data_IF_000432510838
#
_entry.id   IF_000432510838
#
_cell.length_a   1.000
_cell.length_b   1.000
_cell.length_c   1.000
_cell.angle_alpha   90.00
_cell.angle_beta   90.00
_cell.angle_gamma   90.00
#
_symmetry.space_group_name_H-M   'P 1'
#
loop_
_entity.id
_entity.type
_entity.pdbx_description
1 polymer ?
2 branched ?
3 non-polymer ?
4 non-polymer ?
5 non-polymer ?
6 non-polymer ?
7 water ?
#
# COMPACT_ATOMS: atom_id res chain seq x y z
N UNK A 1 18.82 -20.73 -7.45
CA UNK A 1 18.23 -21.89 -6.71
C UNK A 1 16.72 -21.73 -6.56
N UNK A 2 15.93 -22.63 -7.16
CA UNK A 2 14.46 -22.52 -7.09
C UNK A 2 13.94 -22.55 -5.67
N UNK A 3 13.04 -21.63 -5.31
CA UNK A 3 12.41 -21.65 -3.99
C UNK A 3 10.93 -21.98 -4.09
N UNK A 4 10.42 -22.62 -3.04
CA UNK A 4 9.03 -23.06 -2.98
C UNK A 4 8.20 -21.92 -2.46
N UNK A 5 7.13 -21.59 -3.17
CA UNK A 5 6.24 -20.51 -2.75
C UNK A 5 4.79 -20.97 -2.75
N UNK A 6 4.07 -20.58 -1.70
CA UNK A 6 2.65 -20.85 -1.59
C UNK A 6 1.90 -19.52 -1.64
N UNK A 7 1.26 -19.25 -2.78
CA UNK A 7 0.49 -18.01 -2.97
C UNK A 7 -1.01 -18.29 -2.90
N UNK A 8 -1.79 -17.22 -2.66
CA UNK A 8 -3.23 -17.29 -2.70
C UNK A 8 -3.73 -17.81 -4.04
N UNK A 9 -3.11 -17.31 -5.10
CA UNK A 9 -3.39 -17.78 -6.45
C UNK A 9 -2.37 -18.86 -6.83
N UNK A 10 -2.81 -20.12 -6.75
CA UNK A 10 -1.93 -21.26 -7.11
C UNK A 10 -1.58 -21.31 -8.58
N UNK A 11 -2.27 -20.53 -9.41
CA UNK A 11 -1.95 -20.42 -10.84
C UNK A 11 -1.30 -19.07 -11.24
N UNK A 12 -0.74 -18.35 -10.26
CA UNK A 12 -0.12 -17.05 -10.51
C UNK A 12 1.00 -17.13 -11.54
N UNK A 13 1.22 -16.07 -12.29
CA UNK A 13 2.29 -16.07 -13.31
C UNK A 13 3.65 -16.23 -12.71
N UNK A 14 4.63 -16.59 -13.55
CA UNK A 14 5.97 -16.81 -13.04
C UNK A 14 6.57 -15.55 -12.46
N UNK A 15 6.24 -14.39 -13.03
CA UNK A 15 6.78 -13.13 -12.57
C UNK A 15 6.14 -12.74 -11.23
N UNK A 16 4.88 -13.11 -11.03
CA UNK A 16 4.19 -12.85 -9.75
C UNK A 16 4.76 -13.71 -8.64
N UNK A 17 5.03 -14.98 -8.94
CA UNK A 17 5.73 -15.86 -8.01
C UNK A 17 7.12 -15.34 -7.70
N UNK A 18 7.82 -14.83 -8.72
CA UNK A 18 9.16 -14.31 -8.52
C UNK A 18 9.17 -13.10 -7.61
N UNK A 19 8.17 -12.23 -7.76
CA UNK A 19 8.08 -11.04 -6.88
C UNK A 19 7.96 -11.47 -5.43
N UNK A 20 7.13 -12.46 -5.17
CA UNK A 20 6.97 -12.99 -3.81
C UNK A 20 8.28 -13.55 -3.28
N UNK A 21 8.98 -14.34 -4.09
CA UNK A 21 10.25 -14.94 -3.71
C UNK A 21 11.30 -13.85 -3.48
N UNK A 22 11.28 -12.81 -4.32
CA UNK A 22 12.21 -11.69 -4.19
C UNK A 22 12.06 -11.05 -2.82
N UNK A 23 10.84 -10.70 -2.44
CA UNK A 23 10.65 -10.01 -1.18
C UNK A 23 10.98 -10.95 -0.02
N UNK A 24 10.71 -12.25 -0.17
CA UNK A 24 11.03 -13.20 0.91
C UNK A 24 12.53 -13.14 1.23
N UNK A 25 13.35 -13.07 0.19
CA UNK A 25 14.80 -12.97 0.40
C UNK A 25 15.23 -11.55 0.82
N UNK A 26 14.85 -10.55 0.02
CA UNK A 26 15.27 -9.18 0.19
C UNK A 26 14.98 -8.61 1.58
N UNK A 27 13.90 -9.06 2.20
CA UNK A 27 13.42 -8.38 3.39
C UNK A 27 14.33 -8.56 4.59
N UNK A 28 15.21 -9.56 4.57
CA UNK A 28 16.16 -9.64 5.67
C UNK A 28 17.50 -8.96 5.40
N UNK A 29 17.59 -8.22 4.29
CA UNK A 29 18.79 -7.50 3.93
C UNK A 29 18.60 -6.00 3.78
N UNK A 30 17.34 -5.54 3.72
CA UNK A 30 17.03 -4.13 3.54
C UNK A 30 15.55 -3.89 3.85
N UNK A 31 15.16 -2.63 3.84
CA UNK A 31 13.74 -2.23 3.78
C UNK A 31 13.59 -1.33 2.57
N UNK A 32 12.70 -1.71 1.67
CA UNK A 32 12.45 -0.90 0.47
C UNK A 32 11.59 0.31 0.82
N UNK A 33 11.87 1.43 0.16
CA UNK A 33 11.05 2.63 0.31
C UNK A 33 9.98 2.66 -0.76
N UNK A 34 8.75 2.90 -0.31
CA UNK A 34 7.60 3.07 -1.17
C UNK A 34 6.96 4.44 -1.05
N UNK A 35 6.30 4.87 -2.12
CA UNK A 35 5.68 6.18 -2.16
C UNK A 35 4.41 6.13 -3.05
N UNK A 36 3.29 6.52 -2.48
CA UNK A 36 2.04 6.64 -3.24
C UNK A 36 2.15 7.74 -4.30
N UNK A 37 1.66 7.47 -5.51
CA UNK A 37 1.68 8.43 -6.62
C UNK A 37 3.11 8.91 -6.90
N UNK A 38 4.07 8.00 -6.78
CA UNK A 38 5.47 8.36 -6.89
C UNK A 38 5.78 9.20 -8.14
N UNK A 39 5.27 8.78 -9.30
CA UNK A 39 5.60 9.48 -10.55
C UNK A 39 4.41 10.18 -11.17
N UNK A 40 3.31 10.27 -10.42
CA UNK A 40 2.11 10.95 -10.92
C UNK A 40 1.72 12.21 -10.14
N UNK A 41 2.27 12.39 -8.92
CA UNK A 41 2.03 13.59 -8.13
C UNK A 41 3.30 14.04 -7.44
N UNK A 42 3.62 15.31 -7.57
CA UNK A 42 4.75 15.83 -6.85
C UNK A 42 4.78 17.34 -6.89
N UNK A 43 5.41 17.91 -5.88
CA UNK A 43 5.58 19.37 -5.74
C UNK A 43 6.63 19.93 -6.68
N UNK A 44 7.55 19.09 -7.16
CA UNK A 44 8.66 19.55 -7.99
C UNK A 44 8.70 18.93 -9.38
N UNK A 45 7.70 18.16 -9.76
CA UNK A 45 7.76 17.49 -11.07
C UNK A 45 7.05 18.33 -12.12
N UNK A 46 7.53 18.26 -13.37
CA UNK A 46 6.95 19.05 -14.47
C UNK A 46 6.15 18.21 -15.45
N UNK A 47 6.20 16.89 -15.27
CA UNK A 47 5.40 15.97 -16.07
C UNK A 47 4.92 14.83 -15.18
N UNK A 48 3.70 14.39 -15.41
CA UNK A 48 3.07 13.31 -14.63
C UNK A 48 2.96 12.03 -15.44
N UNK A 49 3.79 11.91 -16.46
CA UNK A 49 3.81 10.79 -17.40
C UNK A 49 4.58 9.55 -16.92
N UNK A 50 5.08 9.56 -15.68
CA UNK A 50 5.69 8.39 -15.14
C UNK A 50 7.20 8.42 -15.14
N UNK A 51 7.79 9.56 -15.54
CA UNK A 51 9.25 9.68 -15.69
C UNK A 51 9.96 10.52 -14.62
N UNK A 52 9.21 11.18 -13.76
CA UNK A 52 9.75 12.05 -12.71
C UNK A 52 9.12 11.77 -11.37
N UNK A 53 9.83 12.13 -10.29
CA UNK A 53 9.28 12.05 -8.94
C UNK A 53 9.94 13.03 -7.98
N UNK A 54 9.21 13.40 -6.92
CA UNK A 54 9.79 14.22 -5.86
C UNK A 54 10.91 13.48 -5.17
N UNK A 55 10.78 12.15 -5.04
CA UNK A 55 11.85 11.33 -4.47
C UNK A 55 13.13 11.48 -5.31
N UNK A 56 13.00 11.37 -6.62
CA UNK A 56 14.16 11.46 -7.51
C UNK A 56 14.82 12.84 -7.39
N UNK A 57 14.00 13.87 -7.30
CA UNK A 57 14.52 15.23 -7.20
C UNK A 57 15.19 15.52 -5.86
N UNK A 58 14.79 14.79 -4.82
CA UNK A 58 15.37 14.91 -3.49
C UNK A 58 16.66 14.11 -3.29
N UNK A 59 16.76 12.90 -3.86
CA UNK A 59 17.86 11.97 -3.54
C UNK A 59 18.53 11.31 -4.74
N UNK A 60 17.99 11.50 -5.94
CA UNK A 60 18.61 10.96 -7.13
C UNK A 60 18.25 9.54 -7.53
N UNK A 61 17.23 8.98 -6.88
CA UNK A 61 16.66 7.71 -7.31
C UNK A 61 15.17 7.74 -7.03
N UNK A 62 14.45 6.87 -7.73
CA UNK A 62 13.03 6.64 -7.48
C UNK A 62 12.83 5.73 -6.28
N UNK A 63 11.65 5.81 -5.69
CA UNK A 63 11.20 4.80 -4.73
C UNK A 63 11.28 3.42 -5.38
N UNK A 64 11.50 2.38 -4.57
CA UNK A 64 11.47 1.01 -5.01
C UNK A 64 10.04 0.50 -5.26
N UNK A 65 9.13 0.93 -4.40
CA UNK A 65 7.74 0.50 -4.42
C UNK A 65 6.86 1.71 -4.78
N UNK A 66 5.99 1.51 -5.76
CA UNK A 66 5.16 2.53 -6.36
C UNK A 66 3.73 2.21 -6.00
N UNK A 67 3.07 3.09 -5.24
CA UNK A 67 1.70 2.87 -4.85
C UNK A 67 0.68 3.69 -5.66
N UNK A 68 -0.41 3.05 -6.00
CA UNK A 68 -1.56 3.73 -6.60
C UNK A 68 -2.83 3.15 -5.99
N UNK A 69 -3.98 3.51 -6.51
CA UNK A 69 -5.25 3.13 -5.95
C UNK A 69 -6.28 2.78 -7.02
N UNK A 70 -7.34 2.08 -6.61
CA UNK A 70 -8.46 1.82 -7.51
C UNK A 70 -9.20 3.08 -7.93
N UNK A 71 -8.93 4.21 -7.25
CA UNK A 71 -9.40 5.52 -7.73
C UNK A 71 -8.84 5.87 -9.10
N UNK A 72 -7.85 5.10 -9.58
CA UNK A 72 -7.28 5.28 -10.92
C UNK A 72 -7.69 4.15 -11.88
N UNK A 73 -8.59 3.27 -11.44
CA UNK A 73 -8.96 2.06 -12.17
C UNK A 73 -10.46 1.95 -12.40
N UNK A 74 -11.24 2.11 -11.32
CA UNK A 74 -12.68 1.91 -11.34
C UNK A 74 -13.35 3.24 -11.63
N UNK A 75 -14.29 3.25 -12.57
CA UNK A 75 -15.01 4.46 -12.92
C UNK A 75 -15.60 5.10 -11.66
N UNK A 76 -15.55 6.41 -11.51
CA UNK A 76 -15.16 7.40 -12.54
C UNK A 76 -13.67 7.78 -12.65
N UNK A 77 -12.81 7.00 -12.00
CA UNK A 77 -11.37 7.16 -12.07
C UNK A 77 -10.94 8.58 -11.72
N UNK A 78 -11.41 9.02 -10.56
CA UNK A 78 -11.10 10.35 -10.05
C UNK A 78 -9.61 10.71 -10.02
N UNK A 79 -8.73 9.72 -9.81
CA UNK A 79 -7.30 9.97 -9.73
C UNK A 79 -6.57 9.77 -11.06
N UNK A 80 -7.32 9.45 -12.12
CA UNK A 80 -6.78 9.34 -13.45
C UNK A 80 -6.12 8.02 -13.79
N UNK A 81 -6.04 7.72 -15.08
CA UNK A 81 -5.44 6.46 -15.53
C UNK A 81 -3.98 6.39 -15.09
N UNK A 82 -3.47 5.18 -14.85
CA UNK A 82 -2.09 4.93 -14.41
C UNK A 82 -1.39 3.82 -15.16
N UNK A 83 -2.02 3.27 -16.18
CA UNK A 83 -1.44 2.17 -16.93
C UNK A 83 -0.03 2.53 -17.44
N UNK A 84 0.11 3.68 -18.08
CA UNK A 84 1.40 4.09 -18.66
C UNK A 84 2.47 4.21 -17.59
N UNK A 85 2.09 4.79 -16.46
CA UNK A 85 3.03 5.05 -15.38
C UNK A 85 3.43 3.75 -14.65
N UNK A 86 2.49 2.81 -14.51
CA UNK A 86 2.79 1.47 -14.00
C UNK A 86 3.80 0.78 -14.92
N UNK A 87 3.56 0.87 -16.23
CA UNK A 87 4.44 0.23 -17.19
C UNK A 87 5.84 0.79 -17.12
N UNK A 88 5.96 2.10 -16.92
CA UNK A 88 7.29 2.74 -16.81
C UNK A 88 8.00 2.31 -15.53
N UNK A 89 7.24 2.21 -14.43
CA UNK A 89 7.81 1.74 -13.17
C UNK A 89 8.33 0.32 -13.29
N UNK A 90 7.54 -0.55 -13.91
CA UNK A 90 7.89 -1.95 -14.10
C UNK A 90 9.12 -2.09 -14.99
N UNK A 91 9.19 -1.22 -16.01
CA UNK A 91 10.32 -1.25 -16.95
C UNK A 91 11.64 -0.88 -16.26
N UNK A 92 11.54 -0.12 -15.18
CA UNK A 92 12.67 0.33 -14.35
C UNK A 92 13.01 -0.69 -13.25
N UNK A 93 12.25 -1.79 -13.19
CA UNK A 93 12.43 -2.85 -12.21
C UNK A 93 11.74 -2.59 -10.88
N UNK A 94 10.85 -1.61 -10.85
CA UNK A 94 10.08 -1.30 -9.65
C UNK A 94 9.01 -2.30 -9.32
N UNK A 95 8.46 -2.16 -8.11
CA UNK A 95 7.40 -3.01 -7.58
C UNK A 95 6.16 -2.15 -7.42
N UNK A 96 5.01 -2.70 -7.81
CA UNK A 96 3.74 -1.98 -7.88
C UNK A 96 2.77 -2.48 -6.82
N UNK A 97 2.16 -1.54 -6.09
CA UNK A 97 1.08 -1.86 -5.18
C UNK A 97 -0.11 -0.94 -5.42
N UNK A 98 -1.30 -1.49 -5.26
CA UNK A 98 -2.53 -0.75 -5.51
C UNK A 98 -3.44 -0.99 -4.30
N UNK A 99 -3.89 0.10 -3.68
CA UNK A 99 -4.90 0.04 -2.61
C UNK A 99 -6.30 0.28 -3.17
N UNK A 100 -7.29 0.01 -2.35
CA UNK A 100 -8.70 0.03 -2.81
C UNK A 100 -9.42 1.05 -1.95
N UNK A 101 -9.71 2.22 -2.52
CA UNK A 101 -10.64 3.17 -1.94
C UNK A 101 -11.92 3.06 -2.80
N UNK A 102 -12.59 1.91 -2.69
CA UNK A 102 -13.80 1.66 -3.47
C UNK A 102 -14.93 2.57 -2.99
N UNK A 103 -15.74 3.03 -3.93
CA UNK A 103 -16.97 3.73 -3.57
C UNK A 103 -17.88 2.81 -2.74
N UNK A 104 -18.87 3.40 -2.09
CA UNK A 104 -19.81 2.67 -1.26
C UNK A 104 -20.87 2.04 -2.14
N UNK A 105 -20.93 0.71 -2.25
CA UNK A 105 -21.86 0.07 -3.21
C UNK A 105 -23.34 0.34 -2.90
N UNK A 106 -23.66 0.66 -1.65
CA UNK A 106 -25.04 0.91 -1.24
C UNK A 106 -25.49 2.34 -1.60
N UNK A 107 -24.55 3.28 -1.66
CA UNK A 107 -24.90 4.71 -1.84
C UNK A 107 -24.20 5.39 -3.00
N UNK A 108 -23.47 4.68 -3.87
CA UNK A 108 -22.70 5.36 -4.88
C UNK A 108 -23.49 6.09 -5.98
N UNK A 109 -24.79 5.80 -6.13
CA UNK A 109 -25.64 6.57 -7.05
C UNK A 109 -26.06 7.92 -6.46
N UNK A 110 -25.76 8.13 -5.17
CA UNK A 110 -26.21 9.30 -4.43
C UNK A 110 -25.20 10.41 -4.29
N UNK A 111 -24.06 10.27 -4.98
CA UNK A 111 -22.98 11.25 -4.88
C UNK A 111 -23.48 12.67 -5.15
N UNK A 112 -23.01 13.60 -4.32
CA UNK A 112 -23.32 15.00 -4.49
C UNK A 112 -22.71 15.85 -3.39
N UNK A 113 -23.00 15.45 -2.17
CA UNK A 113 -22.49 16.11 -0.98
C UNK A 113 -21.41 15.17 -0.40
N UNK A 114 -20.14 15.50 -0.61
CA UNK A 114 -19.03 14.70 -0.09
C UNK A 114 -19.25 14.47 1.42
N UNK A 115 -19.05 13.26 1.96
CA UNK A 115 -18.48 12.07 1.30
C UNK A 115 -19.49 11.05 0.77
N UNK A 116 -20.75 11.44 0.57
CA UNK A 116 -21.76 10.48 0.17
C UNK A 116 -21.29 9.67 -1.05
N UNK A 117 -21.45 8.35 -0.97
CA UNK A 117 -21.16 7.47 -2.09
C UNK A 117 -19.72 7.01 -2.23
N UNK A 118 -18.80 7.59 -1.44
CA UNK A 118 -17.37 7.26 -1.51
C UNK A 118 -16.94 6.27 -0.42
N UNK A 119 -15.65 5.93 -0.40
CA UNK A 119 -15.11 5.10 0.69
C UNK A 119 -15.44 5.66 2.05
N UNK A 120 -15.43 7.00 2.13
CA UNK A 120 -15.63 7.72 3.40
C UNK A 120 -17.08 7.90 3.83
N UNK A 121 -18.02 7.42 2.99
CA UNK A 121 -19.43 7.31 3.37
C UNK A 121 -19.52 6.12 4.31
N UNK A 122 -19.71 6.38 5.60
CA UNK A 122 -19.64 5.34 6.62
C UNK A 122 -20.87 4.44 6.70
N UNK A 123 -21.90 4.74 5.90
CA UNK A 123 -23.04 3.85 5.77
C UNK A 123 -22.61 2.40 5.61
N UNK A 124 -22.96 1.52 6.53
CA UNK A 124 -22.50 0.12 6.42
C UNK A 124 -22.96 -0.52 5.10
N UNK A 125 -22.03 -1.16 4.40
CA UNK A 125 -22.37 -1.72 3.11
C UNK A 125 -21.76 -3.09 2.88
N UNK A 126 -21.28 -3.72 3.95
CA UNK A 126 -20.68 -5.04 3.82
C UNK A 126 -21.80 -6.10 3.65
N UNK A 127 -22.73 -6.14 4.58
CA UNK A 127 -23.83 -7.11 4.53
C UNK A 127 -24.59 -7.00 3.20
N UNK A 128 -24.81 -5.78 2.71
CA UNK A 128 -25.64 -5.61 1.55
C UNK A 128 -24.86 -5.80 0.23
N UNK A 129 -23.54 -5.95 0.32
CA UNK A 129 -22.69 -6.14 -0.88
C UNK A 129 -22.25 -7.58 -1.11
N UNK A 130 -22.42 -8.45 -0.12
CA UNK A 130 -22.14 -9.88 -0.28
C UNK A 130 -23.27 -10.52 -1.07
N UNK A 131 -23.03 -11.68 -1.69
CA UNK A 131 -24.09 -12.35 -2.44
C UNK A 131 -25.35 -12.52 -1.58
N UNK A 132 -26.50 -12.22 -2.17
CA UNK A 132 -27.76 -12.17 -1.47
C UNK A 132 -28.17 -10.76 -1.12
N UNK A 133 -27.17 -9.91 -0.92
CA UNK A 133 -27.39 -8.48 -0.71
C UNK A 133 -27.78 -7.72 -1.96
N UNK A 134 -28.58 -6.68 -1.77
CA UNK A 134 -29.17 -5.91 -2.87
C UNK A 134 -28.10 -5.24 -3.74
N UNK A 135 -26.95 -4.93 -3.14
CA UNK A 135 -25.92 -4.16 -3.82
C UNK A 135 -24.69 -5.01 -4.23
N UNK A 136 -24.81 -6.32 -4.14
CA UNK A 136 -23.78 -7.20 -4.66
C UNK A 136 -23.46 -6.95 -6.15
N UNK A 137 -24.42 -6.64 -7.01
CA UNK A 137 -24.05 -6.32 -8.41
C UNK A 137 -23.18 -5.06 -8.57
N UNK A 138 -23.32 -4.11 -7.66
CA UNK A 138 -22.54 -2.89 -7.72
C UNK A 138 -21.10 -3.20 -7.33
N UNK A 139 -20.90 -3.91 -6.22
CA UNK A 139 -19.54 -4.35 -5.87
C UNK A 139 -18.92 -5.17 -7.00
N UNK A 140 -19.69 -6.10 -7.56
CA UNK A 140 -19.16 -6.90 -8.67
C UNK A 140 -18.70 -6.06 -9.85
N UNK A 141 -19.40 -4.96 -10.13
CA UNK A 141 -19.01 -4.05 -11.19
C UNK A 141 -17.66 -3.45 -10.93
N UNK A 142 -17.38 -3.09 -9.68
CA UNK A 142 -16.06 -2.57 -9.33
C UNK A 142 -14.99 -3.63 -9.57
N UNK A 143 -15.24 -4.84 -9.08
CA UNK A 143 -14.29 -5.94 -9.21
C UNK A 143 -14.09 -6.33 -10.67
N UNK A 144 -15.15 -6.24 -11.49
CA UNK A 144 -15.01 -6.50 -12.95
C UNK A 144 -14.00 -5.56 -13.56
N UNK A 145 -14.04 -4.29 -13.16
CA UNK A 145 -13.15 -3.28 -13.71
C UNK A 145 -11.71 -3.49 -13.22
N UNK A 146 -11.54 -3.84 -11.95
CA UNK A 146 -10.23 -4.20 -11.44
C UNK A 146 -9.66 -5.37 -12.23
N UNK A 147 -10.46 -6.40 -12.48
CA UNK A 147 -10.00 -7.58 -13.18
C UNK A 147 -9.63 -7.27 -14.62
N UNK A 148 -10.45 -6.47 -15.32
CA UNK A 148 -10.16 -6.12 -16.71
C UNK A 148 -8.84 -5.36 -16.78
N UNK A 149 -8.60 -4.48 -15.81
CA UNK A 149 -7.38 -3.71 -15.74
C UNK A 149 -6.18 -4.64 -15.52
N UNK A 150 -6.30 -5.51 -14.54
CA UNK A 150 -5.21 -6.44 -14.23
C UNK A 150 -4.91 -7.36 -15.42
N UNK A 151 -5.96 -7.87 -16.07
CA UNK A 151 -5.82 -8.86 -17.12
C UNK A 151 -5.21 -8.28 -18.41
N UNK A 152 -5.21 -6.94 -18.52
CA UNK A 152 -4.63 -6.26 -19.67
C UNK A 152 -3.36 -5.47 -19.35
N UNK A 153 -2.83 -5.62 -18.12
CA UNK A 153 -1.68 -4.86 -17.67
C UNK A 153 -0.41 -5.61 -18.04
N UNK A 154 0.09 -5.34 -19.25
CA UNK A 154 1.17 -6.14 -19.84
C UNK A 154 2.41 -5.32 -20.15
N UNK A 155 3.58 -5.95 -20.02
CA UNK A 155 4.87 -5.32 -20.31
C UNK A 155 5.12 -5.32 -21.82
N UNK A 156 6.30 -4.89 -22.25
CA UNK A 156 6.60 -4.78 -23.67
C UNK A 156 6.76 -6.14 -24.38
N UNK A 157 6.92 -7.22 -23.62
CA UNK A 157 6.94 -8.58 -24.14
C UNK A 157 5.56 -9.27 -24.11
N UNK A 158 4.53 -8.57 -23.64
CA UNK A 158 3.18 -9.10 -23.58
C UNK A 158 2.88 -9.97 -22.36
N UNK A 159 3.75 -9.90 -21.36
CA UNK A 159 3.59 -10.68 -20.13
C UNK A 159 2.97 -9.77 -19.07
N UNK A 160 2.17 -10.36 -18.21
CA UNK A 160 1.45 -9.56 -17.21
C UNK A 160 2.39 -8.96 -16.17
N UNK A 161 2.07 -7.76 -15.71
CA UNK A 161 2.83 -7.08 -14.68
C UNK A 161 2.25 -7.45 -13.30
N UNK A 162 3.06 -7.99 -12.39
CA UNK A 162 2.55 -8.27 -11.03
C UNK A 162 2.21 -7.01 -10.25
N UNK A 163 1.19 -7.14 -9.42
CA UNK A 163 0.71 -6.06 -8.56
C UNK A 163 0.38 -6.62 -7.16
N UNK A 164 0.81 -5.91 -6.14
CA UNK A 164 0.39 -6.21 -4.75
C UNK A 164 -0.90 -5.43 -4.49
N UNK A 165 -2.01 -6.15 -4.41
CA UNK A 165 -3.35 -5.57 -4.30
C UNK A 165 -3.77 -5.60 -2.84
N UNK A 166 -3.93 -4.42 -2.26
CA UNK A 166 -4.22 -4.24 -0.84
C UNK A 166 -5.70 -3.92 -0.69
N UNK A 167 -6.45 -4.86 -0.14
CA UNK A 167 -7.91 -4.82 -0.15
C UNK A 167 -8.49 -4.40 1.17
N UNK A 168 -9.45 -3.49 1.13
CA UNK A 168 -10.25 -3.13 2.32
C UNK A 168 -9.37 -2.81 3.54
N UNK A 169 -8.44 -1.88 3.34
CA UNK A 169 -7.47 -1.48 4.36
C UNK A 169 -8.09 -0.68 5.52
N UNK A 170 -7.31 -0.55 6.59
CA UNK A 170 -7.69 0.29 7.73
C UNK A 170 -9.03 -0.14 8.33
N UNK A 171 -9.26 -1.45 8.30
CA UNK A 171 -10.55 -2.05 8.58
C UNK A 171 -10.88 -2.17 10.07
N UNK A 172 -9.88 -1.94 10.90
CA UNK A 172 -10.09 -1.91 12.35
C UNK A 172 -10.53 -0.53 12.87
N UNK A 173 -10.63 0.44 11.97
CA UNK A 173 -11.34 1.69 12.24
C UNK A 173 -12.68 1.71 11.55
N UNK A 174 -13.42 2.80 11.70
CA UNK A 174 -14.78 2.89 11.19
C UNK A 174 -15.00 4.07 10.23
N UNK A 175 -13.94 4.59 9.65
CA UNK A 175 -14.09 5.67 8.71
C UNK A 175 -14.35 5.24 7.29
N UNK A 176 -14.25 3.93 7.01
CA UNK A 176 -14.67 3.40 5.70
C UNK A 176 -15.90 2.49 5.86
N UNK A 177 -16.64 2.27 4.77
CA UNK A 177 -17.86 1.46 4.82
C UNK A 177 -17.70 -0.03 5.11
N UNK A 178 -16.46 -0.50 5.08
CA UNK A 178 -16.10 -1.87 5.38
C UNK A 178 -15.49 -2.00 6.77
N UNK A 179 -15.58 -0.94 7.57
CA UNK A 179 -14.89 -0.90 8.86
C UNK A 179 -15.57 -1.65 10.00
N UNK A 180 -15.07 -1.38 11.20
CA UNK A 180 -15.40 -2.22 12.35
C UNK A 180 -16.73 -1.92 13.02
N UNK A 181 -17.31 -0.75 12.78
CA UNK A 181 -18.70 -0.47 13.15
C UNK A 181 -19.71 -0.90 12.11
N UNK A 182 -19.22 -1.22 10.92
CA UNK A 182 -20.01 -1.50 9.75
C UNK A 182 -20.17 -3.00 9.50
N UNK A 183 -19.38 -3.82 10.19
CA UNK A 183 -19.35 -5.27 9.96
C UNK A 183 -18.90 -6.01 11.19
N UNK A 184 -19.41 -7.21 11.40
CA UNK A 184 -18.79 -8.13 12.36
C UNK A 184 -17.50 -8.65 11.75
N UNK A 185 -16.59 -9.15 12.56
CA UNK A 185 -15.37 -9.74 12.01
C UNK A 185 -15.65 -10.81 10.93
N UNK A 186 -16.62 -11.70 11.16
CA UNK A 186 -16.93 -12.71 10.15
C UNK A 186 -17.40 -12.08 8.84
N UNK A 187 -18.21 -11.02 8.92
CA UNK A 187 -18.72 -10.37 7.72
C UNK A 187 -17.58 -9.74 6.91
N UNK A 188 -16.64 -9.09 7.60
CA UNK A 188 -15.48 -8.49 6.97
C UNK A 188 -14.66 -9.57 6.28
N UNK A 189 -14.39 -10.68 6.98
CA UNK A 189 -13.63 -11.77 6.38
C UNK A 189 -14.34 -12.31 5.13
N UNK A 190 -15.67 -12.42 5.18
CA UNK A 190 -16.42 -12.90 4.01
C UNK A 190 -16.29 -11.90 2.84
N UNK A 191 -16.34 -10.59 3.12
CA UNK A 191 -16.14 -9.57 2.08
C UNK A 191 -14.77 -9.71 1.41
N UNK A 192 -13.73 -9.88 2.22
CA UNK A 192 -12.37 -10.00 1.69
C UNK A 192 -12.24 -11.28 0.84
N UNK A 193 -12.70 -12.40 1.39
CA UNK A 193 -12.59 -13.69 0.70
C UNK A 193 -13.43 -13.72 -0.57
N UNK A 194 -14.64 -13.18 -0.50
CA UNK A 194 -15.54 -13.13 -1.66
C UNK A 194 -14.83 -12.37 -2.79
N UNK A 195 -14.19 -11.27 -2.43
CA UNK A 195 -13.59 -10.37 -3.40
C UNK A 195 -12.35 -11.02 -4.05
N UNK A 196 -11.51 -11.65 -3.26
CA UNK A 196 -10.37 -12.39 -3.78
C UNK A 196 -10.86 -13.50 -4.70
N UNK A 197 -11.83 -14.28 -4.24
CA UNK A 197 -12.36 -15.38 -5.06
C UNK A 197 -12.94 -14.87 -6.38
N UNK A 198 -13.64 -13.75 -6.32
CA UNK A 198 -14.25 -13.18 -7.51
C UNK A 198 -13.15 -12.82 -8.52
N UNK A 199 -12.14 -12.11 -8.06
CA UNK A 199 -11.01 -11.74 -8.93
C UNK A 199 -10.26 -12.94 -9.51
N UNK A 200 -9.91 -13.89 -8.65
CA UNK A 200 -9.06 -15.01 -9.03
C UNK A 200 -9.85 -16.05 -9.85
N UNK A 201 -10.98 -16.48 -9.33
CA UNK A 201 -11.71 -17.62 -9.92
C UNK A 201 -12.78 -17.22 -10.95
N UNK A 202 -13.53 -16.15 -10.69
CA UNK A 202 -14.56 -15.74 -11.63
C UNK A 202 -13.98 -14.98 -12.81
N UNK A 203 -13.03 -14.09 -12.54
CA UNK A 203 -12.47 -13.21 -13.55
C UNK A 203 -11.10 -13.61 -14.03
N UNK A 204 -10.48 -14.59 -13.40
CA UNK A 204 -9.21 -15.16 -13.86
C UNK A 204 -7.96 -14.34 -13.70
N UNK A 205 -7.91 -13.45 -12.70
CA UNK A 205 -6.72 -12.66 -12.44
C UNK A 205 -5.58 -13.55 -11.96
N UNK A 206 -4.43 -13.42 -12.60
CA UNK A 206 -3.25 -14.26 -12.35
C UNK A 206 -2.01 -13.47 -11.94
N UNK A 207 -2.12 -12.15 -11.79
CA UNK A 207 -0.96 -11.28 -11.56
C UNK A 207 -1.08 -10.47 -10.29
N UNK A 208 -1.89 -10.93 -9.33
CA UNK A 208 -2.00 -10.29 -8.02
C UNK A 208 -1.38 -11.10 -6.89
N UNK A 209 -0.72 -10.38 -5.98
CA UNK A 209 -0.51 -10.84 -4.59
C UNK A 209 -1.49 -10.05 -3.73
N UNK A 210 -2.10 -10.69 -2.74
CA UNK A 210 -3.13 -10.04 -1.93
C UNK A 210 -2.61 -9.63 -0.55
N UNK A 211 -2.90 -8.40 -0.18
CA UNK A 211 -2.40 -7.82 1.07
C UNK A 211 -3.53 -7.45 2.01
N UNK A 212 -3.30 -7.73 3.28
CA UNK A 212 -4.21 -7.34 4.37
C UNK A 212 -3.51 -6.28 5.21
N UNK A 213 -4.23 -5.21 5.58
CA UNK A 213 -3.60 -4.08 6.25
C UNK A 213 -4.54 -3.35 7.20
N UNK A 214 -4.67 -3.86 8.43
CA UNK A 214 -5.43 -3.14 9.45
C UNK A 214 -4.67 -1.93 9.96
N UNK A 215 -5.28 -1.15 10.84
CA UNK A 215 -4.52 -0.10 11.51
C UNK A 215 -3.62 -0.71 12.58
N UNK A 216 -2.64 0.06 13.00
CA UNK A 216 -1.80 -0.34 14.13
C UNK A 216 -2.67 -0.60 15.35
N UNK A 217 -2.22 -1.54 16.18
CA UNK A 217 -2.86 -1.85 17.45
C UNK A 217 -2.09 -1.20 18.58
N UNK A 218 -2.80 -0.71 19.58
CA UNK A 218 -2.12 -0.22 20.77
C UNK A 218 -1.85 -1.35 21.76
N UNK A 219 -2.73 -2.34 21.79
CA UNK A 219 -2.52 -3.62 22.47
C UNK A 219 -2.03 -4.63 21.40
N UNK A 220 -0.71 -4.75 21.30
CA UNK A 220 -0.07 -5.46 20.21
C UNK A 220 0.02 -6.96 20.49
N UNK A 221 -1.01 -7.69 20.05
CA UNK A 221 -1.07 -9.15 20.25
C UNK A 221 -1.51 -9.83 18.97
N UNK A 222 -1.06 -11.07 18.80
CA UNK A 222 -1.47 -11.88 17.67
C UNK A 222 -2.99 -12.04 17.66
N UNK A 223 -3.60 -12.22 18.83
CA UNK A 223 -5.04 -12.43 18.86
C UNK A 223 -5.79 -11.23 18.31
N UNK A 224 -5.31 -10.02 18.63
CA UNK A 224 -5.95 -8.82 18.13
C UNK A 224 -5.81 -8.73 16.59
N UNK A 225 -4.62 -9.02 16.07
CA UNK A 225 -4.41 -8.98 14.60
C UNK A 225 -5.30 -10.01 13.90
N UNK A 226 -5.49 -11.16 14.54
CA UNK A 226 -6.24 -12.26 13.96
C UNK A 226 -7.75 -12.03 13.93
N UNK A 227 -8.27 -11.09 14.73
CA UNK A 227 -9.72 -10.96 14.85
C UNK A 227 -10.42 -10.75 13.50
N UNK A 228 -9.87 -9.89 12.65
CA UNK A 228 -10.44 -9.65 11.31
C UNK A 228 -9.54 -10.17 10.18
N UNK A 229 -8.50 -10.92 10.52
CA UNK A 229 -7.60 -11.47 9.50
C UNK A 229 -8.33 -12.46 8.59
N UNK A 230 -8.30 -12.25 7.27
CA UNK A 230 -9.02 -13.15 6.37
C UNK A 230 -8.54 -14.61 6.33
N UNK A 231 -7.31 -14.87 6.72
CA UNK A 231 -6.79 -16.23 6.77
C UNK A 231 -5.64 -16.48 5.82
N UNK A 232 -4.83 -17.47 6.19
CA UNK A 232 -3.65 -17.81 5.44
C UNK A 232 -3.95 -18.23 4.00
N UNK A 233 -5.14 -18.76 3.72
CA UNK A 233 -5.48 -19.15 2.34
C UNK A 233 -5.85 -17.96 1.46
N UNK A 234 -5.95 -16.77 2.06
CA UNK A 234 -6.50 -15.58 1.37
C UNK A 234 -5.57 -14.36 1.32
N UNK A 235 -4.42 -14.45 1.98
CA UNK A 235 -3.51 -13.32 2.12
C UNK A 235 -2.08 -13.77 1.84
N UNK A 236 -1.36 -13.01 1.01
CA UNK A 236 0.07 -13.18 0.77
C UNK A 236 0.96 -12.24 1.59
N UNK A 237 0.45 -11.04 1.89
CA UNK A 237 1.22 -9.94 2.46
C UNK A 237 0.49 -9.45 3.71
N UNK A 238 1.20 -9.46 4.84
CA UNK A 238 0.70 -9.01 6.13
C UNK A 238 1.27 -7.62 6.40
N UNK A 239 0.38 -6.64 6.41
CA UNK A 239 0.77 -5.29 6.69
C UNK A 239 -0.03 -4.64 7.81
N UNK A 240 0.21 -3.35 7.98
CA UNK A 240 -0.62 -2.47 8.79
C UNK A 240 -0.36 -1.03 8.37
N UNK A 241 -1.28 -0.16 8.74
CA UNK A 241 -1.22 1.28 8.46
C UNK A 241 -1.09 2.04 9.77
N UNK A 242 -0.29 3.08 9.79
CA UNK A 242 -0.18 3.88 11.02
C UNK A 242 0.20 5.33 10.75
N UNK A 243 -0.55 6.24 11.38
CA UNK A 243 -0.27 7.66 11.27
C UNK A 243 -0.12 8.22 12.67
N UNK A 244 0.88 9.05 12.89
CA UNK A 244 1.20 9.49 14.25
C UNK A 244 1.38 11.00 14.38
N UNK A 245 1.64 11.42 15.60
CA UNK A 245 1.82 12.86 15.88
C UNK A 245 3.13 13.40 15.34
N UNK A 246 3.14 14.69 15.03
CA UNK A 246 4.31 15.37 14.51
C UNK A 246 5.32 15.70 15.64
N UNK A 247 4.80 15.83 16.85
CA UNK A 247 5.59 16.14 18.05
C UNK A 247 5.37 15.12 19.15
N UNK A 248 6.34 14.99 20.05
CA UNK A 248 6.23 14.13 21.20
C UNK A 248 5.82 12.72 20.76
N UNK A 249 6.56 12.20 19.78
CA UNK A 249 6.13 10.98 19.11
C UNK A 249 6.96 9.73 19.43
N UNK A 250 7.75 9.75 20.50
CA UNK A 250 8.54 8.57 20.89
C UNK A 250 7.70 7.32 21.15
N UNK A 251 6.60 7.45 21.88
CA UNK A 251 5.74 6.31 22.20
C UNK A 251 5.14 5.76 20.91
N UNK A 252 4.75 6.66 20.03
CA UNK A 252 4.18 6.23 18.74
C UNK A 252 5.21 5.45 17.92
N UNK A 253 6.43 5.94 17.85
CA UNK A 253 7.50 5.22 17.15
C UNK A 253 7.75 3.84 17.78
N UNK A 254 7.72 3.74 19.12
CA UNK A 254 7.84 2.42 19.76
C UNK A 254 6.69 1.50 19.35
N UNK A 255 5.51 2.08 19.14
CA UNK A 255 4.35 1.31 18.72
C UNK A 255 4.47 0.85 17.27
N UNK A 256 5.10 1.67 16.44
CA UNK A 256 5.37 1.30 15.05
C UNK A 256 6.25 0.05 15.05
N UNK A 257 7.30 0.08 15.87
CA UNK A 257 8.26 -1.02 15.91
C UNK A 257 7.58 -2.30 16.44
N UNK A 258 6.73 -2.17 17.46
CA UNK A 258 6.01 -3.30 18.01
C UNK A 258 5.09 -3.96 17.01
N UNK A 259 4.33 -3.15 16.26
CA UNK A 259 3.41 -3.71 15.28
C UNK A 259 4.19 -4.37 14.13
N UNK A 260 5.29 -3.76 13.73
CA UNK A 260 6.14 -4.33 12.69
C UNK A 260 6.77 -5.64 13.15
N UNK A 261 7.17 -5.69 14.41
CA UNK A 261 7.75 -6.90 14.97
C UNK A 261 6.72 -8.01 14.98
N UNK A 262 5.48 -7.68 15.33
CA UNK A 262 4.41 -8.67 15.35
C UNK A 262 4.16 -9.24 13.96
N UNK A 263 3.96 -8.38 12.96
CA UNK A 263 3.67 -8.88 11.62
C UNK A 263 4.85 -9.65 11.05
N UNK A 264 6.07 -9.26 11.40
CA UNK A 264 7.26 -9.95 10.93
C UNK A 264 7.31 -11.37 11.50
N UNK A 265 6.98 -11.52 12.78
CA UNK A 265 6.99 -12.85 13.39
C UNK A 265 5.85 -13.74 12.86
N UNK A 266 4.67 -13.16 12.71
CA UNK A 266 3.53 -13.86 12.14
C UNK A 266 3.85 -14.31 10.70
N UNK A 267 4.47 -13.43 9.94
CA UNK A 267 4.76 -13.70 8.54
C UNK A 267 5.75 -14.86 8.38
N UNK A 268 6.76 -14.91 9.24
CA UNK A 268 7.73 -16.01 9.18
C UNK A 268 7.02 -17.32 9.50
N UNK A 269 6.14 -17.30 10.49
CA UNK A 269 5.39 -18.49 10.89
C UNK A 269 4.45 -19.02 9.81
N UNK A 270 3.91 -18.10 9.01
CA UNK A 270 2.81 -18.38 8.10
C UNK A 270 3.23 -18.37 6.64
N UNK A 271 4.51 -18.08 6.36
CA UNK A 271 4.99 -18.02 4.99
C UNK A 271 4.48 -16.85 4.18
N UNK A 272 4.40 -15.69 4.83
CA UNK A 272 3.90 -14.46 4.22
C UNK A 272 5.00 -13.42 4.15
N UNK A 273 4.70 -12.30 3.51
CA UNK A 273 5.61 -11.15 3.46
C UNK A 273 5.08 -10.07 4.41
N UNK A 274 5.85 -9.65 5.41
CA UNK A 274 5.44 -8.58 6.32
C UNK A 274 5.87 -7.21 5.75
N UNK A 275 5.00 -6.22 5.86
CA UNK A 275 5.26 -4.85 5.41
C UNK A 275 4.62 -3.82 6.33
N UNK A 276 5.08 -2.58 6.25
CA UNK A 276 4.30 -1.44 6.72
C UNK A 276 3.65 -0.82 5.46
N UNK A 277 2.36 -1.01 5.34
CA UNK A 277 1.63 -0.60 4.12
C UNK A 277 1.50 0.90 3.93
N UNK A 278 1.37 1.63 5.03
CA UNK A 278 1.18 3.08 5.01
C UNK A 278 1.69 3.61 6.32
N UNK A 279 2.56 4.62 6.29
CA UNK A 279 3.06 5.24 7.50
C UNK A 279 3.36 6.69 7.24
N UNK A 280 3.03 7.54 8.22
CA UNK A 280 3.32 8.94 8.12
C UNK A 280 2.95 9.71 9.34
N UNK A 281 3.41 10.95 9.36
CA UNK A 281 2.81 11.94 10.23
C UNK A 281 1.36 12.14 9.81
N UNK A 282 0.47 12.26 10.78
CA UNK A 282 -0.95 12.45 10.49
C UNK A 282 -1.19 13.70 9.63
N UNK A 283 -2.08 13.55 8.63
CA UNK A 283 -2.34 14.60 7.66
C UNK A 283 -2.70 15.93 8.34
N UNK A 284 -3.55 15.95 9.35
CA UNK A 284 -3.91 17.23 10.00
C UNK A 284 -2.68 18.02 10.49
N UNK A 285 -1.65 17.34 10.96
CA UNK A 285 -0.45 18.04 11.44
C UNK A 285 0.34 18.65 10.30
N UNK A 286 0.48 17.90 9.20
CA UNK A 286 1.12 18.40 7.99
C UNK A 286 0.34 19.58 7.39
N UNK A 287 -0.98 19.50 7.44
CA UNK A 287 -1.86 20.51 6.87
C UNK A 287 -1.76 21.83 7.66
N UNK A 288 -1.38 21.73 8.93
CA UNK A 288 -1.18 22.91 9.78
C UNK A 288 0.21 23.53 9.61
N UNK A 289 1.04 22.99 8.72
CA UNK A 289 2.36 23.51 8.44
C UNK A 289 3.44 23.01 9.37
N UNK A 290 3.13 21.98 10.16
CA UNK A 290 4.08 21.42 11.12
C UNK A 290 5.01 20.35 10.48
N UNK A 291 6.14 20.14 11.11
CA UNK A 291 7.16 19.22 10.60
C UNK A 291 7.97 18.61 11.74
N UNK A 292 8.47 17.40 11.48
CA UNK A 292 9.45 16.73 12.32
C UNK A 292 10.67 16.45 11.46
N UNK A 293 11.75 17.21 11.65
CA UNK A 293 12.92 17.07 10.80
C UNK A 293 13.89 15.97 11.23
N UNK A 294 13.45 15.11 12.15
CA UNK A 294 14.14 13.87 12.47
C UNK A 294 13.28 12.62 12.18
N UNK A 295 12.12 12.80 11.56
CA UNK A 295 11.15 11.71 11.41
C UNK A 295 11.69 10.47 10.70
N UNK A 296 12.24 10.66 9.51
CA UNK A 296 12.77 9.54 8.73
C UNK A 296 13.97 8.88 9.43
N UNK A 297 14.81 9.68 10.09
CA UNK A 297 15.95 9.08 10.79
C UNK A 297 15.51 8.24 11.99
N UNK A 298 14.50 8.70 12.72
CA UNK A 298 13.91 7.97 13.82
C UNK A 298 13.27 6.66 13.31
N UNK A 299 12.62 6.74 12.16
CA UNK A 299 11.93 5.59 11.60
C UNK A 299 12.91 4.48 11.28
N UNK A 300 13.93 4.79 10.50
CA UNK A 300 14.85 3.76 10.05
C UNK A 300 15.68 3.25 11.23
N UNK A 301 16.06 4.15 12.15
CA UNK A 301 16.83 3.74 13.34
C UNK A 301 16.05 2.75 14.18
N UNK A 302 14.79 3.05 14.45
CA UNK A 302 13.94 2.20 15.25
C UNK A 302 13.70 0.83 14.63
N UNK A 303 13.38 0.84 13.33
CA UNK A 303 13.08 -0.41 12.65
C UNK A 303 14.31 -1.30 12.55
N UNK A 304 15.45 -0.76 12.20
CA UNK A 304 16.58 -1.64 11.90
C UNK A 304 17.23 -2.16 13.18
N UNK A 305 17.02 -1.49 14.32
CA UNK A 305 17.58 -1.97 15.60
C UNK A 305 16.84 -3.20 16.13
N UNK A 306 15.56 -3.33 15.78
CA UNK A 306 14.70 -4.39 16.30
C UNK A 306 14.90 -5.64 15.42
N UNK A 307 15.21 -6.79 16.02
CA UNK A 307 15.51 -7.99 15.23
C UNK A 307 14.33 -8.54 14.42
N UNK A 308 13.10 -8.23 14.83
CA UNK A 308 11.91 -8.63 14.07
C UNK A 308 11.42 -7.56 13.11
N UNK A 309 11.27 -6.33 13.59
CA UNK A 309 10.76 -5.22 12.77
C UNK A 309 11.63 -4.96 11.54
N UNK A 310 12.93 -5.18 11.66
CA UNK A 310 13.83 -4.95 10.53
C UNK A 310 13.51 -5.86 9.33
N UNK A 311 12.80 -6.96 9.58
CA UNK A 311 12.52 -7.98 8.57
C UNK A 311 11.32 -7.65 7.65
N UNK A 312 10.71 -6.46 7.81
CA UNK A 312 9.68 -6.03 6.86
C UNK A 312 10.30 -5.83 5.48
N UNK A 313 9.52 -6.07 4.41
CA UNK A 313 10.04 -5.91 3.06
C UNK A 313 10.08 -4.46 2.63
N UNK A 314 9.03 -3.71 2.96
CA UNK A 314 8.98 -2.29 2.63
C UNK A 314 8.12 -1.50 3.60
N UNK A 315 8.30 -0.19 3.53
CA UNK A 315 7.39 0.78 4.09
C UNK A 315 7.03 1.81 3.05
N UNK A 316 5.80 2.29 3.08
CA UNK A 316 5.29 3.21 2.06
C UNK A 316 4.71 4.44 2.73
N UNK A 317 5.04 5.61 2.21
CA UNK A 317 4.43 6.86 2.67
C UNK A 317 3.51 7.43 1.59
N UNK A 318 2.60 8.29 1.99
CA UNK A 318 1.51 8.72 1.11
C UNK A 318 1.90 9.86 0.14
N UNK A 319 0.90 10.33 -0.61
CA UNK A 319 1.13 11.12 -1.82
C UNK A 319 1.62 12.54 -1.54
N UNK A 320 2.36 13.08 -2.49
CA UNK A 320 2.79 14.48 -2.48
C UNK A 320 1.86 15.30 -3.39
N UNK A 321 0.80 15.81 -2.81
CA UNK A 321 -0.21 16.57 -3.54
C UNK A 321 0.40 17.84 -4.09
N UNK A 322 0.38 18.04 -5.40
CA UNK A 322 1.12 19.15 -6.02
C UNK A 322 0.69 20.53 -5.58
N UNK A 323 -0.59 20.73 -5.26
CA UNK A 323 -1.11 22.01 -4.76
C UNK A 323 -1.82 21.85 -3.44
N UNK A 324 -1.41 20.85 -2.66
CA UNK A 324 -2.04 20.58 -1.39
C UNK A 324 -3.49 20.15 -1.52
N UNK A 325 -4.24 20.38 -0.45
CA UNK A 325 -5.67 20.11 -0.37
C UNK A 325 -6.40 21.36 0.15
N UNK A 326 -7.70 21.44 -0.10
CA UNK A 326 -8.47 22.60 0.37
C UNK A 326 -8.41 22.77 1.89
N UNK A 327 -8.06 23.96 2.36
CA UNK A 327 -7.92 24.25 3.77
C UNK A 327 -9.24 24.38 4.51
N UNK A 329 -5.61 26.70 0.18
CA UNK A 329 -4.91 25.40 0.07
C UNK A 329 -3.85 25.22 1.17
N UNK A 330 -3.73 24.01 1.68
CA UNK A 330 -2.80 23.68 2.76
C UNK A 330 -1.95 22.46 2.35
N UNK A 331 -0.76 22.31 2.90
CA UNK A 331 0.14 21.24 2.46
C UNK A 331 -0.38 19.83 2.77
N UNK A 332 -0.05 18.88 1.90
CA UNK A 332 -0.50 17.51 2.07
C UNK A 332 0.49 16.66 1.30
N UNK A 333 1.60 16.34 1.96
CA UNK A 333 2.70 15.62 1.32
C UNK A 333 3.57 14.97 2.37
N UNK A 334 4.29 13.92 1.98
CA UNK A 334 5.11 13.16 2.93
C UNK A 334 6.59 13.00 2.59
N UNK A 335 6.95 13.03 1.31
CA UNK A 335 8.36 12.99 0.91
C UNK A 335 8.85 14.45 0.85
N UNK A 336 9.83 14.82 1.68
CA UNK A 336 10.40 16.17 1.60
C UNK A 336 10.92 16.48 0.21
N UNK A 337 10.47 17.61 -0.34
CA UNK A 337 10.80 17.99 -1.70
C UNK A 337 12.07 18.83 -1.73
N UNK A 338 12.76 18.80 -2.87
CA UNK A 338 13.92 19.66 -3.07
C UNK A 338 13.44 21.06 -3.41
N UNK A 339 13.18 21.84 -2.37
CA UNK A 339 12.70 23.21 -2.50
C UNK A 339 13.01 23.98 -1.22
N UNK A 340 13.02 25.32 -1.27
CA UNK A 340 13.40 26.14 -0.11
C UNK A 340 12.74 25.78 1.23
N UNK A 341 11.47 25.46 1.22
CA UNK A 341 10.77 25.16 2.46
C UNK A 341 11.39 23.96 3.19
N UNK A 342 11.69 22.92 2.44
CA UNK A 342 12.20 21.69 3.05
C UNK A 342 13.72 21.73 3.29
N UNK A 343 14.42 22.59 2.56
CA UNK A 343 15.83 22.85 2.87
C UNK A 343 15.92 23.59 4.22
N UNK A 344 15.10 24.62 4.39
CA UNK A 344 15.16 25.49 5.56
C UNK A 344 14.69 24.83 6.85
N UNK A 345 13.67 23.98 6.79
CA UNK A 345 13.15 23.35 7.99
C UNK A 345 13.88 22.04 8.35
N UNK A 346 14.81 21.60 7.52
CA UNK A 346 15.67 20.47 7.82
C UNK A 346 15.12 19.12 7.39
N UNK A 347 13.95 19.12 6.78
CA UNK A 347 13.31 17.84 6.40
C UNK A 347 13.96 17.18 5.19
N UNK A 348 14.45 17.97 4.25
CA UNK A 348 15.13 17.41 3.11
C UNK A 348 16.39 16.67 3.56
N UNK A 349 17.18 17.29 4.45
CA UNK A 349 18.37 16.65 5.04
C UNK A 349 18.02 15.31 5.71
N UNK A 350 16.91 15.29 6.43
CA UNK A 350 16.42 14.11 7.12
C UNK A 350 16.18 12.97 6.13
N UNK A 351 15.50 13.29 5.03
CA UNK A 351 15.17 12.29 4.03
C UNK A 351 16.44 11.83 3.29
N UNK A 352 17.37 12.75 3.02
CA UNK A 352 18.62 12.37 2.36
C UNK A 352 19.46 11.43 3.22
N UNK A 353 19.38 11.61 4.53
CA UNK A 353 20.07 10.74 5.48
C UNK A 353 19.42 9.33 5.48
N UNK A 354 18.09 9.32 5.39
CA UNK A 354 17.33 8.07 5.28
C UNK A 354 17.74 7.32 4.01
N UNK A 355 17.86 8.03 2.90
CA UNK A 355 18.33 7.47 1.65
C UNK A 355 19.75 6.93 1.79
N UNK A 356 20.60 7.68 2.47
CA UNK A 356 22.02 7.31 2.60
C UNK A 356 22.20 6.05 3.43
N UNK A 357 21.28 5.80 4.34
CA UNK A 357 21.35 4.66 5.26
C UNK A 357 21.50 3.38 4.46
N UNK A 358 22.44 2.53 4.83
CA UNK A 358 22.71 1.35 4.02
C UNK A 358 21.58 0.30 4.03
N UNK A 359 20.63 0.41 4.96
CA UNK A 359 19.56 -0.59 5.07
C UNK A 359 18.32 -0.20 4.24
N UNK A 360 18.25 1.04 3.75
CA UNK A 360 17.13 1.41 2.88
C UNK A 360 17.43 1.07 1.43
N UNK A 361 16.39 0.65 0.69
CA UNK A 361 16.53 0.26 -0.68
C UNK A 361 15.57 1.06 -1.56
N UNK A 362 16.16 1.75 -2.53
CA UNK A 362 15.43 2.51 -3.54
C UNK A 362 15.51 1.75 -4.87
N UNK A 363 14.99 2.30 -5.97
CA UNK A 363 14.76 1.49 -7.17
C UNK A 363 16.07 0.87 -7.75
N UNK A 364 17.17 1.60 -7.74
CA UNK A 364 18.43 1.04 -8.25
C UNK A 364 19.06 -0.06 -7.36
N UNK A 365 18.59 -0.17 -6.13
CA UNK A 365 19.09 -1.17 -5.17
C UNK A 365 18.45 -2.55 -5.30
N UNK A 366 17.37 -2.65 -6.07
CA UNK A 366 16.67 -3.93 -6.21
C UNK A 366 16.88 -4.45 -7.62
N UNK A 367 17.29 -5.70 -7.71
CA UNK A 367 17.70 -6.26 -9.00
C UNK A 367 17.11 -7.63 -9.18
N UNK A 368 16.76 -7.95 -10.42
CA UNK A 368 16.26 -9.25 -10.82
C UNK A 368 15.07 -9.68 -9.99
N UNK A 369 14.17 -8.74 -9.80
CA UNK A 369 12.98 -8.99 -8.96
C UNK A 369 12.06 -10.06 -9.55
N UNK A 370 11.97 -10.09 -10.89
CA UNK A 370 10.92 -10.81 -11.58
C UNK A 370 11.40 -12.04 -12.34
N UNK A 371 12.69 -12.35 -12.27
CA UNK A 371 13.20 -13.49 -13.03
C UNK A 371 13.76 -14.61 -12.14
N UNK A 372 13.32 -14.67 -10.88
CA UNK A 372 13.76 -15.71 -9.96
C UNK A 372 12.96 -16.98 -10.18
N UNK A 373 13.62 -18.13 -10.26
CA UNK A 373 12.89 -19.39 -10.45
C UNK A 373 12.19 -19.86 -9.18
N UNK A 374 11.00 -20.41 -9.33
CA UNK A 374 10.22 -20.87 -8.18
C UNK A 374 9.53 -22.20 -8.45
N UNK A 375 9.21 -22.91 -7.37
CA UNK A 375 8.34 -24.09 -7.39
C UNK A 375 7.11 -23.82 -6.50
N UNK A 376 5.99 -24.53 -6.72
CA UNK A 376 4.78 -24.34 -5.89
C UNK A 376 4.57 -25.42 -4.82
#
# INVERSE_FOLDING_TARGET
KPVTVKLVDSQATMETRSLFAFMQEQRRHSIMFGHQHETTQGLTITRTDGTQSDTFNAVGDFAAVYGWDTLSIVAPKAEGDIVAQVKKAYARGGIITVSSHFDNPKTDTQKGVWPVGTSWDQTPAVVDSLPGGAYNPVLNGYLDQVAEWANNLKDEQGRLIPVIFRLYHANTGSWFWWGDKQSTPEQYKQLFRYSVEYLRDVKGVRNFLYAYSPNNFWDVTEANYLERYPGDEWVDVLGFDTYGPVADNADWFRNVVANAALVARMAEARGKIPVISEIGIRAPDIEAGLYDNQWYRKLISGLKADPDAREIAFLLVWRNAPQGVPGTQVPHYWVPANRPENINNGTLEDFQAFYADEFTAFNRDIEQVYQRPTLI
#
